data_IF_769362022201
#
_entry.id   IF_769362022201
#
_cell.length_a   1.000
_cell.length_b   1.000
_cell.length_c   1.000
_cell.angle_alpha   90.00
_cell.angle_beta   90.00
_cell.angle_gamma   90.00
#
_symmetry.space_group_name_H-M   'P 1'
#
loop_
_entity.id
_entity.type
_entity.pdbx_description
1 polymer ?
#
# COMPACT_ATOMS: atom_id res chain seq x y z
N UNK A 1 29.47 -6.83 53.27
CA UNK A 1 28.73 -8.11 52.73
C UNK A 1 27.89 -7.61 51.86
N UNK A 2 28.12 -7.79 50.95
CA UNK A 2 27.62 -7.24 49.72
C UNK A 2 27.21 -8.21 48.98
N UNK A 3 25.45 -7.90 48.71
CA UNK A 3 24.19 -9.07 48.17
C UNK A 3 24.04 -8.27 46.62
N UNK A 4 24.84 -8.80 45.85
CA UNK A 4 24.63 -9.35 44.30
C UNK A 4 23.15 -9.64 43.91
N UNK A 5 22.35 -8.87 43.10
CA UNK A 5 21.06 -9.32 42.92
C UNK A 5 21.26 -9.32 41.59
N UNK A 6 20.98 -10.78 41.25
CA UNK A 6 20.84 -11.34 39.34
C UNK A 6 19.77 -11.48 38.72
N UNK A 7 19.64 -9.93 38.43
CA UNK A 7 18.20 -9.93 37.63
C UNK A 7 18.29 -10.68 36.14
N UNK A 8 17.28 -11.85 36.60
CA UNK A 8 16.79 -12.85 35.33
C UNK A 8 16.29 -11.87 34.22
N UNK A 9 16.43 -11.46 33.27
CA UNK A 9 15.86 -11.02 32.28
C UNK A 9 15.23 -12.14 31.48
N UNK A 10 13.91 -12.56 31.64
CA UNK A 10 13.27 -13.66 31.12
C UNK A 10 13.03 -12.69 29.60
N UNK A 11 13.70 -13.08 28.52
CA UNK A 11 12.88 -12.61 27.20
C UNK A 11 12.14 -13.83 26.95
N UNK A 12 10.60 -13.22 27.35
CA UNK A 12 9.64 -14.30 26.52
C UNK A 12 9.64 -14.11 24.83
N UNK A 13 10.30 -14.51 24.24
CA UNK A 13 9.86 -14.75 22.74
C UNK A 13 8.78 -15.89 23.26
N UNK A 14 7.57 -14.56 22.75
CA UNK A 14 6.57 -15.45 22.36
C UNK A 14 6.50 -16.13 21.23
N UNK A 15 6.34 -17.35 20.61
CA UNK A 15 6.17 -17.79 19.50
C UNK A 15 5.23 -17.74 18.48
N UNK A 16 4.82 -16.50 18.18
CA UNK A 16 3.31 -15.89 17.67
C UNK A 16 3.58 -16.77 16.26
N UNK A 17 4.21 -17.78 16.15
CA UNK A 17 4.46 -17.94 14.42
C UNK A 17 3.33 -19.14 14.45
N UNK A 18 2.51 -19.83 15.03
CA UNK A 18 1.88 -20.54 14.97
C UNK A 18 0.27 -20.33 15.43
N UNK A 19 -0.42 -18.99 15.65
CA UNK A 19 -1.35 -18.51 15.49
C UNK A 19 -2.19 -17.63 14.43
N UNK A 20 -3.22 -18.17 13.88
CA UNK A 20 -4.13 -17.24 13.36
C UNK A 20 -4.11 -15.44 13.50
N UNK A 21 -4.26 -14.88 12.40
CA UNK A 21 -4.64 -13.46 12.74
C UNK A 21 -5.30 -12.81 11.25
N UNK A 22 -5.68 -11.50 11.71
CA UNK A 22 -6.28 -10.97 10.58
C UNK A 22 -5.95 -9.28 10.86
N UNK A 23 -5.68 -9.10 9.37
CA UNK A 23 -5.57 -7.82 9.13
C UNK A 23 -6.69 -6.49 7.94
N UNK A 24 -6.65 -5.74 8.08
CA UNK A 24 -7.48 -5.36 7.27
C UNK A 24 -7.36 -3.99 6.20
N UNK A 25 -7.72 -3.80 4.91
CA UNK A 25 -7.11 -2.48 4.01
C UNK A 25 -8.23 -1.96 3.71
N UNK A 26 -7.80 -0.67 3.09
CA UNK A 26 -8.62 -0.09 2.30
C UNK A 26 -7.21 1.03 1.61
N UNK A 27 -8.31 1.75 0.56
CA UNK A 27 -7.50 3.03 -0.33
C UNK A 27 -8.51 4.00 -0.37
N UNK A 28 -7.99 4.99 -0.81
CA UNK A 28 -8.59 6.03 -1.54
C UNK A 28 -10.04 6.62 -0.35
N UNK A 29 -9.05 6.55 0.25
CA UNK A 29 -10.29 7.40 1.65
C UNK A 29 -11.03 8.62 0.91
N UNK A 30 -10.42 9.87 0.83
CA UNK A 30 -10.51 11.09 0.00
C UNK A 30 -11.41 11.13 0.42
N UNK A 31 -11.02 12.24 1.94
CA UNK A 31 -12.43 12.90 2.41
C UNK A 31 -12.54 14.34 1.89
N UNK A 32 -12.93 14.35 0.44
CA UNK A 32 -13.34 15.56 0.09
C UNK A 32 -14.79 15.63 -0.15
N UNK A 33 -15.05 15.45 -1.34
CA UNK A 33 -16.99 16.36 -1.73
C UNK A 33 -17.56 14.80 -2.23
N UNK A 34 -17.04 14.23 -2.46
CA UNK A 34 -17.59 13.24 -3.17
C UNK A 34 -17.74 11.69 -1.87
N UNK A 35 -16.81 12.09 -1.21
CA UNK A 35 -16.63 11.00 0.22
C UNK A 35 -18.25 10.94 1.17
N UNK A 36 -18.75 9.65 0.81
CA UNK A 36 -19.99 9.65 1.69
C UNK A 36 -19.58 9.26 3.32
N UNK A 37 -19.63 10.61 4.19
CA UNK A 37 -18.45 10.06 5.05
C UNK A 37 -19.34 9.18 6.61
N UNK A 38 -20.62 9.36 6.74
CA UNK A 38 -21.34 8.03 6.98
C UNK A 38 -21.07 6.86 6.74
N UNK A 39 -21.31 7.00 5.43
CA UNK A 39 -20.28 5.44 4.85
C UNK A 39 -19.10 5.11 5.23
N UNK A 40 -18.58 5.63 5.14
CA UNK A 40 -17.01 5.56 5.25
C UNK A 40 -16.87 5.31 6.93
N UNK A 41 -17.49 5.97 7.72
CA UNK A 41 -17.26 5.49 8.88
C UNK A 41 -18.12 3.89 9.46
N UNK A 42 -18.97 3.76 8.84
CA UNK A 42 -19.87 2.37 8.74
C UNK A 42 -19.03 1.36 8.09
N UNK A 43 -17.54 1.91 6.96
CA UNK A 43 -16.78 0.74 6.46
C UNK A 43 -15.93 0.45 7.77
N UNK A 44 -15.11 1.75 8.26
CA UNK A 44 -14.43 1.44 9.22
C UNK A 44 -14.79 0.86 10.52
N UNK A 45 -15.95 1.08 10.93
CA UNK A 45 -16.50 0.52 12.20
C UNK A 45 -17.20 -1.51 11.88
N UNK A 46 -17.03 -1.81 10.40
CA UNK A 46 -17.16 -3.10 10.04
C UNK A 46 -15.83 -3.76 10.25
N UNK A 47 -14.94 -2.76 9.42
CA UNK A 47 -13.99 -3.68 9.19
C UNK A 47 -13.06 -3.91 10.98
N UNK A 48 -13.47 -3.36 12.05
CA UNK A 48 -12.93 -3.00 13.35
C UNK A 48 -13.52 -4.14 13.62
N UNK A 49 -14.74 -4.76 13.68
CA UNK A 49 -15.67 -5.84 14.52
C UNK A 49 -15.34 -6.92 13.64
N UNK A 50 -14.12 -7.14 12.99
CA UNK A 50 -13.28 -8.29 12.66
C UNK A 50 -12.02 -8.29 13.25
N UNK A 51 -11.93 -7.32 14.50
CA UNK A 51 -10.88 -7.30 14.93
C UNK A 51 -9.78 -7.21 14.52
N UNK A 52 -8.95 -7.02 14.06
CA UNK A 52 -7.83 -6.42 13.02
C UNK A 52 -6.69 -6.35 13.97
N UNK A 53 -5.56 -6.78 13.63
CA UNK A 53 -4.13 -6.73 14.69
C UNK A 53 -3.35 -5.32 14.28
N UNK A 54 -3.96 -5.30 13.07
CA UNK A 54 -3.28 -3.87 12.18
C UNK A 54 -4.78 -3.61 11.04
N UNK A 55 -4.33 -2.16 10.65
CA UNK A 55 -5.04 -2.10 9.32
C UNK A 55 -4.07 -1.15 8.52
N UNK A 56 -3.95 -0.95 7.26
CA UNK A 56 -3.58 -0.76 6.38
C UNK A 56 -4.69 0.09 4.97
N UNK A 57 -3.69 1.45 5.54
CA UNK A 57 -4.38 2.48 4.44
C UNK A 57 -3.51 2.56 3.33
N UNK A 58 -3.66 2.68 2.24
CA UNK A 58 -2.78 2.66 0.64
C UNK A 58 -2.70 3.59 0.02
N UNK A 59 -3.31 4.74 0.74
CA UNK A 59 -2.84 6.38 0.35
C UNK A 59 -3.98 6.77 -0.20
N UNK A 60 -4.06 8.32 -1.48
CA UNK A 60 -5.17 9.33 -0.95
C UNK A 60 -6.09 9.78 0.11
N UNK A 61 -5.22 9.80 0.95
CA UNK A 61 -5.95 9.55 2.71
C UNK A 61 -6.01 10.96 3.07
N UNK A 62 -5.32 12.20 2.65
CA UNK A 62 -5.36 13.39 3.55
C UNK A 62 -5.75 15.00 2.23
N UNK A 63 -5.77 14.22 1.15
CA UNK A 63 -6.13 14.90 -0.15
C UNK A 63 -5.14 16.75 0.32
N UNK A 64 -4.20 16.47 0.69
CA UNK A 64 -3.88 18.04 1.36
C UNK A 64 -3.54 18.80 0.19
N UNK A 65 -3.12 18.26 -1.60
CA UNK A 65 -3.02 19.18 -2.52
C UNK A 65 -4.00 19.74 -3.15
N UNK A 66 -5.37 19.56 -2.44
CA UNK A 66 -6.39 20.15 -2.90
C UNK A 66 -6.93 21.27 -2.17
N UNK A 67 -6.38 21.43 -0.86
CA UNK A 67 -6.63 22.52 -0.17
C UNK A 67 -6.09 23.94 -0.42
N UNK A 68 -6.62 25.21 -0.82
CA UNK A 68 -5.95 26.34 -0.65
C UNK A 68 -4.74 26.33 0.08
N UNK A 69 -5.01 26.33 1.75
CA UNK A 69 -4.63 27.01 2.67
C UNK A 69 -4.10 25.85 3.56
N UNK A 70 -2.89 25.93 4.12
CA UNK A 70 -2.06 25.09 5.57
C UNK A 70 -3.49 24.52 6.47
N UNK A 71 -3.83 25.58 7.20
CA UNK A 71 -4.89 24.75 7.97
C UNK A 71 -6.79 24.45 7.97
N UNK A 72 -6.77 24.18 6.59
CA UNK A 72 -7.66 23.51 5.31
C UNK A 72 -7.54 22.10 5.85
N UNK A 73 -5.98 22.06 4.87
CA UNK A 73 -5.47 20.91 4.29
C UNK A 73 -4.71 19.75 6.00
N UNK A 74 -4.40 20.61 7.34
CA UNK A 74 -4.42 20.11 8.63
C UNK A 74 -5.40 19.46 8.61
N UNK A 75 -6.45 20.15 9.05
CA UNK A 75 -7.99 19.91 9.14
C UNK A 75 -8.22 18.17 8.82
N UNK A 76 -8.15 17.79 7.76
CA UNK A 76 -8.00 16.41 7.19
C UNK A 76 -6.91 15.39 7.86
N UNK A 77 -5.88 15.99 8.44
CA UNK A 77 -5.29 14.97 9.34
C UNK A 77 -5.94 14.63 10.17
N UNK A 78 -6.46 16.08 11.23
CA UNK A 78 -7.63 16.00 12.27
C UNK A 78 -8.74 14.76 12.30
N UNK A 79 -9.49 14.86 11.20
CA UNK A 79 -10.70 14.25 10.59
C UNK A 79 -10.11 12.79 10.51
N UNK A 80 -8.98 12.65 9.68
CA UNK A 80 -8.48 11.07 9.75
C UNK A 80 -8.05 10.27 10.71
N UNK A 81 -7.71 10.89 11.98
CA UNK A 81 -7.44 10.68 13.11
C UNK A 81 -8.53 9.94 13.28
N UNK A 82 -9.86 10.78 13.39
CA UNK A 82 -10.96 10.13 14.11
C UNK A 82 -11.49 9.62 13.90
N UNK A 83 -11.76 8.81 12.18
CA UNK A 83 -11.87 8.16 11.46
C UNK A 83 -11.29 6.60 11.92
N UNK A 84 -9.69 6.67 12.03
CA UNK A 84 -8.89 5.63 12.21
C UNK A 84 -9.40 5.19 13.58
N UNK A 85 -9.50 6.09 14.24
CA UNK A 85 -9.33 5.96 15.80
C UNK A 85 -10.57 4.79 16.61
N UNK A 86 -11.71 4.82 15.29
CA UNK A 86 -12.58 3.78 15.08
C UNK A 86 -12.29 2.33 14.62
N UNK A 87 -10.69 1.90 14.02
CA UNK A 87 -10.51 0.98 14.24
C UNK A 87 -9.99 0.11 15.21
N UNK A 88 -9.53 0.93 16.80
CA UNK A 88 -9.30 0.58 17.83
C UNK A 88 -7.92 -0.52 17.22
N UNK A 89 -6.91 -0.59 16.38
CA UNK A 89 -5.69 -1.08 16.15
C UNK A 89 -4.87 -0.11 15.61
N UNK A 90 -3.83 -0.44 15.69
CA UNK A 90 -2.68 0.58 14.86
C UNK A 90 -3.04 0.27 13.47
N UNK A 91 -2.53 1.45 12.68
CA UNK A 91 -3.17 1.75 11.26
C UNK A 91 -1.39 2.41 10.42
N UNK A 92 -0.88 1.07 9.29
CA UNK A 92 -0.25 1.68 8.98
C UNK A 92 -0.40 2.68 7.29
N UNK A 93 0.00 3.78 7.23
CA UNK A 93 -0.15 4.80 6.05
C UNK A 93 0.85 4.14 4.99
N UNK A 94 0.10 4.13 3.61
CA UNK A 94 0.73 4.34 2.32
C UNK A 94 0.83 5.87 1.99
N UNK A 95 1.93 6.40 1.13
CA UNK A 95 1.37 7.52 0.63
C UNK A 95 0.86 7.78 -0.63
N UNK A 96 -0.32 8.04 -0.73
CA UNK A 96 -0.44 8.38 -1.98
C UNK A 96 -0.55 9.53 -3.02
N UNK A 97 -0.69 9.82 -3.97
CA UNK A 97 -0.84 11.27 -4.97
C UNK A 97 -1.35 12.51 -4.55
N UNK A 98 -2.39 11.82 -3.94
CA UNK A 98 -3.15 13.33 -3.20
C UNK A 98 -2.42 13.83 -2.22
N UNK A 99 -1.63 13.05 -1.49
CA UNK A 99 -1.22 13.20 0.08
C UNK A 99 -0.49 14.32 0.33
N UNK A 100 0.05 15.40 -0.77
CA UNK A 100 0.87 16.50 -0.96
C UNK A 100 2.17 16.04 -0.86
N UNK A 101 2.95 15.02 -1.10
CA UNK A 101 4.00 14.44 -0.52
C UNK A 101 4.46 13.73 -1.90
N UNK A 102 4.03 13.77 -2.92
CA UNK A 102 4.29 13.38 -4.30
C UNK A 102 6.05 14.38 -5.08
N UNK A 103 6.39 14.30 -5.71
CA UNK A 103 7.99 14.89 -6.57
C UNK A 103 7.30 16.24 -7.03
N UNK A 104 5.85 16.13 -7.54
CA UNK A 104 5.20 17.25 -8.39
C UNK A 104 5.20 18.67 -7.45
N UNK A 105 5.26 18.22 -6.19
CA UNK A 105 5.07 19.03 -5.44
C UNK A 105 6.39 19.62 -4.23
N UNK A 106 7.45 19.35 -4.62
CA UNK A 106 9.05 19.71 -4.59
C UNK A 106 9.24 21.00 -5.31
N UNK A 107 9.04 22.06 -4.66
CA UNK A 107 9.62 23.51 -4.93
C UNK A 107 10.80 23.60 -4.22
N UNK A 108 11.71 23.26 -3.97
CA UNK A 108 12.92 23.63 -3.04
C UNK A 108 12.86 24.85 -1.82
N UNK A 109 11.82 25.33 -1.49
CA UNK A 109 11.55 26.08 -0.44
C UNK A 109 11.44 25.36 0.42
N UNK A 110 10.80 26.01 1.58
CA UNK A 110 11.15 25.60 3.54
C UNK A 110 9.55 25.47 3.16
N UNK A 111 8.60 25.80 2.39
CA UNK A 111 7.04 26.14 2.53
C UNK A 111 6.81 25.41 1.47
N UNK A 112 7.45 24.57 0.79
CA UNK A 112 6.55 23.19 -0.11
C UNK A 112 6.11 22.58 0.62
N UNK A 113 4.71 21.90 -0.31
CA UNK A 113 3.68 21.20 0.31
C UNK A 113 4.62 20.11 0.54
N UNK A 114 5.18 19.18 -0.38
CA UNK A 114 5.87 17.65 -0.23
C UNK A 114 6.22 17.79 1.84
N UNK A 115 7.52 19.38 1.90
CA UNK A 115 7.52 19.05 3.24
C UNK A 115 6.88 19.41 4.38
N UNK A 116 5.84 20.48 3.75
CA UNK A 116 5.13 20.57 4.99
C UNK A 116 3.72 19.60 5.42
N UNK A 117 3.75 18.42 4.35
CA UNK A 117 2.45 17.19 4.25
C UNK A 117 3.35 15.92 5.10
N UNK A 118 4.62 16.07 4.67
CA UNK A 118 5.62 14.92 5.77
C UNK A 118 5.20 15.36 7.24
N UNK A 119 5.87 16.56 7.14
CA UNK A 119 5.96 17.28 8.80
C UNK A 119 4.55 17.02 9.50
N UNK A 120 3.69 17.08 9.02
CA UNK A 120 2.00 17.33 9.07
C UNK A 120 1.66 15.38 9.42
N UNK A 121 1.93 14.64 8.27
CA UNK A 121 2.07 13.15 9.23
C UNK A 121 2.88 12.60 10.10
N UNK A 122 3.74 12.89 10.20
CA UNK A 122 4.62 12.38 11.37
C UNK A 122 4.28 13.57 12.79
N UNK A 123 3.42 14.43 12.53
CA UNK A 123 3.16 15.16 13.76
C UNK A 123 1.70 14.25 14.19
N UNK A 124 0.67 14.00 13.47
CA UNK A 124 -0.85 12.87 13.59
C UNK A 124 -0.32 11.81 13.94
N UNK A 125 0.45 11.25 12.86
CA UNK A 125 0.48 9.45 13.20
C UNK A 125 1.65 9.59 12.75
N UNK A 126 2.43 9.32 13.77
CA UNK A 126 3.70 9.49 14.53
C UNK A 126 4.16 7.53 14.16
N UNK A 127 3.09 7.18 14.64
CA UNK A 127 3.45 5.43 15.00
C UNK A 127 2.14 5.00 13.79
N UNK A 128 2.63 4.20 12.85
CA UNK A 128 3.85 2.94 12.46
C UNK A 128 4.96 3.58 11.79
N UNK A 129 5.81 4.22 11.96
CA UNK A 129 6.58 4.94 10.81
C UNK A 129 8.29 4.19 10.58
N UNK A 130 8.55 4.33 9.80
CA UNK A 130 10.55 4.30 9.52
C UNK A 130 11.08 5.65 10.62
N UNK A 131 11.87 4.61 11.53
CA UNK A 131 12.36 5.57 12.92
C UNK A 131 12.78 6.75 12.14
N UNK A 132 13.70 6.90 11.40
CA UNK A 132 13.82 7.95 10.49
C UNK A 132 12.96 8.78 9.79
N UNK A 133 11.73 8.88 10.08
CA UNK A 133 10.83 9.41 9.02
C UNK A 133 10.01 9.04 7.77
N UNK A 134 10.79 8.19 6.80
CA UNK A 134 10.79 7.93 5.68
C UNK A 134 9.53 7.38 5.52
N UNK A 135 8.59 7.14 4.26
CA UNK A 135 7.41 6.87 4.01
C UNK A 135 7.42 5.04 3.74
N UNK A 136 8.55 4.66 3.48
CA UNK A 136 8.86 3.29 2.93
C UNK A 136 9.79 2.48 4.55
N UNK A 137 8.90 1.45 4.91
CA UNK A 137 9.70 0.72 5.46
C UNK A 137 9.01 -0.67 6.14
N UNK A 138 9.30 -1.78 7.00
CA UNK A 138 8.69 -2.86 6.60
C UNK A 138 8.51 -3.26 8.37
N UNK A 139 7.77 -4.16 9.28
CA UNK A 139 7.53 -5.02 9.72
C UNK A 139 7.30 -6.60 9.74
N UNK A 140 7.33 -7.03 10.80
CA UNK A 140 7.18 -8.77 10.67
C UNK A 140 6.00 -8.92 11.99
N UNK A 141 4.76 -9.33 11.61
CA UNK A 141 4.16 -10.12 12.73
C UNK A 141 3.50 -11.59 12.01
N UNK A 142 3.76 -12.34 13.49
CA UNK A 142 3.00 -14.05 13.21
C UNK A 142 4.33 -14.25 12.01
N UNK A 143 4.38 -15.12 11.12
CA UNK A 143 5.21 -15.72 10.30
C UNK A 143 5.25 -14.59 8.28
N UNK A 144 5.03 -13.33 8.57
CA UNK A 144 4.59 -12.50 7.74
C UNK A 144 5.59 -11.58 8.03
N UNK A 145 6.29 -11.11 6.30
CA UNK A 145 6.74 -9.51 6.33
C UNK A 145 5.64 -8.53 5.68
N UNK A 146 5.86 -7.75 6.04
CA UNK A 146 5.24 -6.51 5.81
C UNK A 146 5.84 -5.27 4.69
N UNK A 147 5.66 -4.81 3.96
CA UNK A 147 6.65 -3.88 3.39
C UNK A 147 5.86 -2.78 2.47
N UNK A 148 5.81 -1.64 2.98
CA UNK A 148 5.38 -0.40 2.68
C UNK A 148 6.28 -0.06 1.33
N UNK A 149 6.16 0.31 0.28
CA UNK A 149 6.74 1.41 -0.82
C UNK A 149 6.27 2.51 -1.00
N UNK A 150 6.87 3.55 -1.12
CA UNK A 150 6.32 4.88 -1.40
C UNK A 150 6.83 5.39 -2.90
N UNK A 151 6.38 5.26 -3.95
CA UNK A 151 6.17 5.58 -5.63
C UNK A 151 6.98 6.98 -5.44
N UNK A 152 6.88 7.56 -4.60
CA UNK A 152 7.32 9.41 -4.86
C UNK A 152 8.44 9.97 -4.30
N UNK A 153 8.42 9.56 -3.09
CA UNK A 153 10.42 9.45 -2.26
C UNK A 153 11.17 10.43 -3.15
N UNK A 154 11.76 9.51 -4.17
CA UNK A 154 12.80 10.14 -4.91
C UNK A 154 12.12 10.18 -6.23
N UNK A 155 11.20 10.31 -6.82
CA UNK A 155 10.61 10.69 -7.94
C UNK A 155 10.61 12.11 -8.04
N UNK A 156 11.24 12.46 -9.17
CA UNK A 156 11.19 14.15 -9.52
C UNK A 156 10.04 14.44 -9.97
N UNK A 157 10.12 15.95 -10.06
CA UNK A 157 9.09 16.58 -10.66
C UNK A 157 8.89 16.50 -12.19
N UNK A 158 7.68 15.59 -12.81
CA UNK A 158 7.31 15.51 -14.27
C UNK A 158 7.41 16.59 -15.10
N UNK A 159 8.39 16.15 -15.85
CA UNK A 159 8.40 17.59 -17.13
C UNK A 159 6.67 16.82 -18.51
N UNK A 160 6.58 18.16 -18.81
CA UNK A 160 5.36 17.18 -19.68
C UNK A 160 6.65 17.26 -20.91
N UNK A 161 5.82 15.69 -21.10
CA UNK A 161 6.27 14.97 -22.54
C UNK A 161 7.24 14.08 -22.12
N UNK A 162 7.39 13.42 -20.19
CA UNK A 162 8.13 12.65 -19.97
C UNK A 162 7.76 11.18 -20.56
N UNK A 163 8.52 10.30 -20.90
CA UNK A 163 7.88 9.09 -20.75
C UNK A 163 7.81 8.33 -19.10
N UNK A 164 7.38 7.70 -18.96
CA UNK A 164 6.66 6.89 -17.42
C UNK A 164 8.16 6.35 -16.44
N UNK A 165 9.64 6.42 -17.42
CA UNK A 165 10.88 6.17 -16.24
C UNK A 165 11.38 7.37 -15.56
N UNK A 166 10.76 8.38 -15.31
CA UNK A 166 10.81 9.31 -13.95
C UNK A 166 10.32 8.87 -12.97
N UNK A 167 9.33 8.32 -12.48
CA UNK A 167 8.50 7.21 -11.73
C UNK A 167 9.36 6.32 -11.29
N UNK A 168 9.94 6.33 -9.63
CA UNK A 168 10.51 5.46 -9.53
C UNK A 168 10.90 5.62 -8.08
N UNK A 169 11.64 4.65 -7.51
CA UNK A 169 11.26 3.98 -6.26
C UNK A 169 12.95 4.41 -5.15
N UNK A 170 13.68 5.20 -6.60
CA UNK A 170 15.04 5.31 -6.24
C UNK A 170 15.88 4.54 -5.89
N UNK A 171 17.11 4.49 -6.48
CA UNK A 171 18.47 3.55 -5.80
C UNK A 171 17.97 2.93 -4.33
N UNK A 172 17.95 3.84 -3.64
CA UNK A 172 18.14 3.77 -2.48
C UNK A 172 17.23 3.32 -1.89
N UNK A 173 15.74 3.43 -2.12
CA UNK A 173 14.37 2.44 -1.49
C UNK A 173 14.63 1.31 -2.37
N UNK A 174 14.91 0.81 -3.99
CA UNK A 174 15.09 -0.60 -4.58
C UNK A 174 15.97 -1.41 -3.53
N UNK A 175 17.27 -0.65 -3.34
CA UNK A 175 18.48 -1.79 -2.53
C UNK A 175 17.59 -1.91 -1.31
N UNK A 176 17.62 -1.01 -0.37
CA UNK A 176 16.61 -1.51 0.49
C UNK A 176 15.31 -2.84 0.86
N UNK A 177 14.65 -2.28 -0.62
CA UNK A 177 13.85 -3.31 -0.87
C UNK A 177 14.41 -4.76 -0.62
N UNK A 178 15.37 -4.99 -1.76
CA UNK A 178 16.00 -6.02 -1.95
C UNK A 178 16.72 -6.76 -0.91
N UNK A 179 17.63 -5.91 0.07
CA UNK A 179 17.73 -6.59 1.13
C UNK A 179 16.63 -7.03 1.92
N UNK A 180 15.86 -6.19 2.31
CA UNK A 180 14.46 -6.90 3.11
C UNK A 180 13.68 -7.87 2.72
N UNK A 181 14.07 -8.17 1.49
CA UNK A 181 13.62 -9.49 1.03
C UNK A 181 14.17 -10.37 0.95
N UNK A 182 15.45 -10.27 0.61
CA UNK A 182 16.33 -11.61 0.78
C UNK A 182 16.88 -12.04 1.51
N UNK A 183 16.84 -11.08 3.10
CA UNK A 183 17.04 -11.39 4.59
C UNK A 183 16.31 -12.12 5.29
N UNK A 184 14.51 -12.00 4.44
CA UNK A 184 13.78 -12.27 5.50
C UNK A 184 13.48 -13.53 4.86
N UNK A 185 13.04 -14.70 6.20
CA UNK A 185 12.44 -16.17 6.23
C UNK A 185 11.11 -16.13 6.25
N UNK A 186 10.60 -15.11 6.08
CA UNK A 186 9.04 -14.81 6.49
C UNK A 186 8.32 -16.04 5.60
N UNK A 187 7.47 -16.69 5.85
CA UNK A 187 6.41 -17.58 4.78
C UNK A 187 5.18 -16.53 4.05
N UNK A 188 5.12 -15.61 4.34
CA UNK A 188 4.62 -14.92 3.44
C UNK A 188 5.31 -13.14 3.25
N UNK A 189 5.15 -12.87 2.30
CA UNK A 189 5.42 -11.36 1.90
C UNK A 189 4.51 -10.70 1.14
N UNK A 190 4.15 -9.66 2.14
CA UNK A 190 2.84 -8.70 1.05
C UNK A 190 3.63 -6.80 0.93
N UNK A 191 3.67 -6.66 -0.05
CA UNK A 191 3.98 -5.48 -0.29
C UNK A 191 3.05 -4.31 -0.73
N UNK A 192 2.92 -3.02 -0.34
CA UNK A 192 2.12 -2.30 0.19
C UNK A 192 2.53 -1.43 -0.93
N UNK A 193 1.92 -1.13 -2.02
CA UNK A 193 2.24 0.39 -2.53
C UNK A 193 0.68 0.84 -3.06
N UNK A 194 1.11 2.57 -3.15
CA UNK A 194 -0.34 3.10 -3.56
C UNK A 194 -0.74 2.77 -5.18
N UNK A 195 0.45 3.21 -6.11
CA UNK A 195 0.32 2.20 -7.67
C UNK A 195 1.81 2.32 -7.68
N UNK A 196 1.57 1.49 -9.17
CA UNK A 196 3.10 0.61 -9.19
C UNK A 196 3.82 2.03 -10.01
N UNK A 197 4.97 1.76 -10.02
CA UNK A 197 5.85 2.55 -10.95
C UNK A 197 6.17 2.24 -12.03
N UNK A 198 4.84 1.92 -12.56
CA UNK A 198 4.84 1.51 -13.95
C UNK A 198 3.97 2.74 -14.85
N UNK A 199 2.65 2.68 -14.17
CA UNK A 199 1.64 3.13 -15.19
C UNK A 199 1.73 4.39 -16.30
N UNK A 200 1.40 4.00 -17.35
CA UNK A 200 1.17 5.04 -18.33
C UNK A 200 -0.16 5.48 -18.38
N UNK A 201 -0.08 6.89 -18.50
CA UNK A 201 -1.52 7.70 -18.10
C UNK A 201 -2.49 7.10 -19.40
N UNK A 202 -3.29 6.95 -18.45
CA UNK A 202 -4.80 6.22 -19.26
C UNK A 202 -4.54 4.93 -19.58
N UNK A 203 -3.68 4.22 -19.32
CA UNK A 203 -3.69 3.38 -19.87
C UNK A 203 -2.74 2.68 -19.46
N UNK A 204 -2.86 1.03 -18.67
CA UNK A 204 -2.50 0.23 -17.81
C UNK A 204 -1.86 0.81 -16.16
N UNK A 205 -2.21 1.86 -15.81
CA UNK A 205 -2.41 2.40 -15.03
C UNK A 205 -1.59 1.66 -13.54
N UNK A 206 -2.69 0.52 -13.77
CA UNK A 206 -2.62 -0.18 -12.02
C UNK A 206 -2.47 -1.71 -12.33
N UNK A 207 -1.96 -2.90 -11.77
CA UNK A 207 -2.38 -4.30 -12.11
C UNK A 207 -1.69 -4.88 -12.64
N UNK A 208 -1.82 -6.12 -13.41
CA UNK A 208 -0.84 -7.20 -14.19
C UNK A 208 -0.74 -6.48 -15.70
N UNK A 209 -1.41 -5.80 -16.05
CA UNK A 209 -1.56 -5.04 -17.49
C UNK A 209 -0.08 -3.83 -17.35
N UNK A 210 -0.26 -2.99 -16.43
CA UNK A 210 1.21 -2.68 -16.11
C UNK A 210 2.24 -2.55 -15.27
N UNK A 211 2.48 -4.36 -15.37
CA UNK A 211 3.20 -4.27 -14.46
C UNK A 211 4.27 -4.91 -15.11
N UNK A 212 4.25 -5.03 -16.49
CA UNK A 212 5.42 -5.40 -17.31
C UNK A 212 6.14 -3.89 -18.10
N UNK A 213 5.90 -2.69 -17.68
CA UNK A 213 6.55 -1.31 -17.82
C UNK A 213 7.23 -0.84 -17.12
N UNK A 214 8.02 0.07 -17.65
CA UNK A 214 9.09 0.85 -17.02
C UNK A 214 9.78 0.28 -16.08
N UNK A 215 10.01 0.89 -14.54
CA UNK A 215 11.05 0.36 -13.58
C UNK A 215 10.43 -1.01 -12.94
N UNK A 216 8.89 -1.34 -12.85
CA UNK A 216 8.66 -1.70 -12.55
C UNK A 216 9.06 -3.38 -13.33
N UNK A 217 8.37 -3.55 -14.44
CA UNK A 217 8.83 -5.03 -15.40
C UNK A 217 9.33 -4.28 -16.43
N UNK A 218 10.40 -3.52 -16.76
CA UNK A 218 11.62 -3.40 -17.45
C UNK A 218 11.30 -3.08 -18.82
N UNK A 219 9.88 -2.68 -19.57
CA UNK A 219 9.95 -2.45 -21.00
C UNK A 219 9.34 -1.06 -21.23
N UNK A 220 9.52 -0.93 -21.91
CA UNK A 220 9.54 0.40 -22.68
C UNK A 220 7.64 0.69 -22.99
N UNK A 221 6.97 1.60 -22.79
CA UNK A 221 5.76 1.95 -23.75
C UNK A 221 5.05 0.87 -24.79
N UNK A 222 6.17 1.15 -25.97
CA UNK A 222 6.33 -0.07 -27.05
C UNK A 222 6.72 -1.23 -26.96
N UNK A 223 7.31 -1.58 -25.55
CA UNK A 223 7.15 -3.16 -25.80
C UNK A 223 8.76 -3.65 -25.73
N UNK A 224 9.48 -2.46 -26.30
CA UNK A 224 11.14 -3.12 -25.88
C UNK A 224 11.35 -2.72 -24.75
N UNK A 225 12.87 -3.24 -24.37
CA UNK A 225 13.42 -3.81 -23.49
C UNK A 225 14.24 -2.36 -22.68
N UNK A 226 13.93 -1.44 -21.80
CA UNK A 226 14.35 -0.38 -21.41
C UNK A 226 15.33 -0.08 -20.37
N UNK A 227 14.48 -1.87 -19.42
CA UNK A 227 15.86 -1.58 -17.85
C UNK A 227 17.03 -1.28 -18.03
N UNK A 228 18.09 -1.51 -18.73
CA UNK A 228 18.91 -1.69 -18.60
C UNK A 228 19.81 -0.13 -19.11
N UNK A 229 18.97 0.41 -19.41
CA UNK A 229 19.71 1.73 -20.10
C UNK A 229 18.78 3.00 -19.27
N UNK A 230 17.53 2.62 -18.36
CA UNK A 230 16.69 3.86 -17.59
C UNK A 230 17.65 3.64 -16.23
N UNK A 231 17.74 2.19 -15.97
CA UNK A 231 18.15 1.71 -14.68
C UNK A 231 19.62 1.11 -14.52
N UNK A 232 21.08 1.87 -14.89
CA UNK A 232 21.86 1.69 -14.99
C UNK A 232 22.33 0.99 -13.92
N UNK A 233 22.82 -0.50 -13.79
CA UNK A 233 23.25 -1.06 -12.29
C UNK A 233 22.08 -1.29 -11.05
N UNK A 234 20.95 -1.57 -11.92
CA UNK A 234 20.10 -2.25 -10.90
C UNK A 234 20.29 -3.98 -11.32
N UNK A 235 20.29 -5.06 -10.53
CA UNK A 235 20.15 -5.82 -11.25
C UNK A 235 19.05 -6.56 -11.96
N UNK A 236 17.89 -5.77 -11.45
CA UNK A 236 16.42 -6.78 -12.08
C UNK A 236 15.28 -5.59 -11.63
N UNK A 237 14.11 -5.85 -12.76
CA UNK A 237 13.04 -4.85 -12.75
C UNK A 237 12.72 -4.92 -11.68
N UNK A 238 11.79 -4.35 -11.30
CA UNK A 238 10.69 -4.36 -9.45
C UNK A 238 10.45 -5.55 -9.51
N UNK A 239 9.13 -6.42 -10.46
CA UNK A 239 8.47 -7.41 -10.61
C UNK A 239 9.06 -8.59 -10.51
N UNK A 240 10.03 -8.59 -11.08
CA UNK A 240 11.38 -9.82 -11.61
C UNK A 240 12.26 -10.33 -10.01
N UNK A 241 12.29 -9.09 -9.30
CA UNK A 241 12.61 -8.94 -8.01
C UNK A 241 11.72 -9.38 -7.01
N UNK A 242 10.83 -9.07 -7.20
CA UNK A 242 9.43 -9.97 -6.42
C UNK A 242 9.09 -11.28 -6.76
N UNK A 243 9.22 -11.79 -7.86
CA UNK A 243 9.46 -12.94 -8.00
C UNK A 243 10.36 -13.84 -7.74
N UNK A 244 11.72 -13.70 -7.91
CA UNK A 244 12.82 -14.20 -7.12
C UNK A 244 12.70 -14.48 -5.46
N UNK A 245 12.05 -13.42 -4.83
CA UNK A 245 11.68 -13.50 -3.60
C UNK A 245 10.72 -14.03 -3.28
N UNK A 246 9.92 -14.58 -3.96
CA UNK A 246 8.50 -15.08 -3.39
C UNK A 246 7.50 -14.60 -2.64
N UNK A 247 7.56 -13.27 -3.29
CA UNK A 247 6.31 -12.50 -2.89
C UNK A 247 4.91 -13.15 -3.36
N UNK A 248 3.72 -12.89 -1.96
CA UNK A 248 2.96 -13.28 -1.59
C UNK A 248 1.91 -12.58 -2.76
N UNK A 249 1.60 -11.30 -2.33
CA UNK A 249 0.79 -10.44 -3.43
C UNK A 249 1.24 -8.91 -2.88
N UNK A 250 0.91 -8.19 -3.85
CA UNK A 250 1.40 -6.55 -4.14
C UNK A 250 -0.05 -6.19 -3.96
N UNK A 251 -0.73 -5.23 -2.56
CA UNK A 251 -2.04 -4.21 -2.44
C UNK A 251 -1.55 -2.94 -3.20
N UNK A 252 -2.60 -2.54 -3.75
CA UNK A 252 -2.42 -1.26 -4.32
C UNK A 252 -3.88 -0.69 -4.70
N UNK A 253 -3.83 0.74 -4.85
CA UNK A 253 -4.94 1.54 -4.60
C UNK A 253 -4.98 2.33 -5.84
N UNK A 254 -5.62 3.75 -6.03
CA UNK A 254 -5.47 4.97 -6.88
C UNK A 254 -6.93 4.49 -7.66
N UNK A 255 -6.61 3.38 -8.37
CA UNK A 255 -7.76 3.52 -9.57
C UNK A 255 -9.23 2.96 -8.99
N UNK A 256 -9.68 3.37 -7.74
CA UNK A 256 -11.03 2.96 -7.38
C UNK A 256 -11.45 1.89 -8.07
N UNK A 257 -11.50 0.67 -7.95
CA UNK A 257 -11.78 -0.18 -8.18
C UNK A 257 -11.63 -1.66 -6.90
N UNK A 258 -12.07 -2.46 -7.40
CA UNK A 258 -11.35 -3.70 -6.97
C UNK A 258 -11.06 -4.58 -8.23
N UNK A 259 -10.22 -5.16 -8.19
CA UNK A 259 -9.47 -6.20 -9.36
C UNK A 259 -8.54 -7.25 -8.15
N UNK A 260 -8.77 -8.48 -7.65
CA UNK A 260 -8.00 -9.35 -8.23
C UNK A 260 -7.58 -9.96 -9.63
N UNK A 261 -6.11 -9.99 -9.59
CA UNK A 261 -5.17 -10.58 -10.75
C UNK A 261 -3.92 -11.24 -9.96
N UNK A 262 -3.38 -12.19 -11.68
CA UNK A 262 -2.18 -13.23 -10.92
C UNK A 262 -1.31 -12.93 -12.12
N UNK A 263 0.00 -12.48 -11.60
CA UNK A 263 1.18 -12.69 -12.62
C UNK A 263 2.21 -12.96 -12.32
N UNK A 264 3.02 -14.08 -12.75
CA UNK A 264 3.98 -14.92 -11.85
C UNK A 264 3.81 -15.41 -10.40
N UNK A 265 2.54 -16.26 -10.16
CA UNK A 265 2.48 -16.48 -8.92
C UNK A 265 2.70 -15.25 -7.95
N UNK A 266 2.42 -14.25 -8.59
CA UNK A 266 2.18 -13.03 -7.45
C UNK A 266 0.97 -12.67 -7.32
N UNK A 267 0.07 -12.38 -6.45
CA UNK A 267 -1.01 -11.76 -6.28
C UNK A 267 -0.69 -10.37 -6.72
N UNK A 268 -1.57 -9.51 -7.25
CA UNK A 268 -2.09 -8.34 -7.61
C UNK A 268 -3.76 -8.08 -6.96
N UNK A 269 -3.39 -6.90 -6.12
CA UNK A 269 -4.96 -6.83 -5.51
C UNK A 269 -5.10 -5.43 -5.67
N UNK A 270 -5.89 -4.82 -6.39
CA UNK A 270 -6.32 -3.40 -6.66
C UNK A 270 -7.63 -2.96 -5.72
N UNK A 271 -7.32 -2.50 -4.25
CA UNK A 271 -7.98 -2.18 -3.12
C UNK A 271 -9.09 -0.98 -3.24
N UNK A 272 -10.81 -1.51 -2.34
CA UNK A 272 -11.35 -0.81 -2.97
C UNK A 272 -12.10 0.20 -2.21
N UNK A 273 -12.08 1.75 -2.22
CA UNK A 273 -12.26 2.74 -1.71
C UNK A 273 -13.28 2.16 -0.68
N UNK A 274 -13.18 2.86 0.96
CA UNK A 274 -14.27 2.73 1.77
C UNK A 274 -15.08 3.75 1.75
N UNK A 275 -15.35 4.86 0.84
CA UNK A 275 -16.35 6.04 1.35
C UNK A 275 -17.58 6.13 0.14
N UNK A 276 -16.79 5.32 -1.12
CA UNK A 276 -17.48 5.42 -2.10
C UNK A 276 -19.51 4.36 -2.52
N UNK A 277 -20.29 4.52 -1.77
CA UNK A 277 -21.46 4.19 -2.05
C UNK A 277 -21.83 3.48 -3.85
N UNK A 278 -21.50 4.52 -4.56
CA UNK A 278 -21.84 4.00 -5.83
C UNK A 278 -20.57 3.13 -6.71
N UNK A 279 -19.91 3.04 -5.67
CA UNK A 279 -18.77 2.09 -6.82
C UNK A 279 -18.62 1.71 -7.87
N UNK A 280 -18.32 2.04 -9.04
CA UNK A 280 -18.64 1.38 -10.00
C UNK A 280 -17.19 0.47 -11.13
N UNK A 281 -17.46 -0.01 -11.74
CA UNK A 281 -16.17 -0.32 -12.49
C UNK A 281 -15.61 0.47 -13.93
N UNK A 282 -16.14 1.72 -14.05
CA UNK A 282 -15.95 2.46 -15.08
C UNK A 282 -14.41 2.62 -15.09
N UNK A 283 -13.66 3.08 -14.06
CA UNK A 283 -12.14 3.05 -14.05
C UNK A 283 -11.46 1.84 -14.37
N UNK A 284 -11.86 0.64 -14.74
CA UNK A 284 -11.37 -0.41 -15.14
C UNK A 284 -11.15 -0.57 -16.73
N UNK A 285 -12.38 0.01 -17.47
CA UNK A 285 -11.90 0.31 -18.54
C UNK A 285 -11.11 1.17 -19.18
N UNK A 286 -11.29 2.76 -18.27
CA UNK A 286 -10.43 3.49 -18.18
C UNK A 286 -8.66 3.26 -17.92
N UNK A 287 -8.41 2.55 -16.98
CA UNK A 287 -7.08 2.22 -17.03
C UNK A 287 -6.38 1.13 -16.78
N UNK A 288 -7.49 0.35 -18.01
CA UNK A 288 -6.96 -0.94 -18.78
C UNK A 288 -7.15 -2.10 -18.31
N UNK A 289 -7.64 -2.13 -17.25
CA UNK A 289 -8.04 -3.37 -16.61
C UNK A 289 -8.70 -4.64 -17.50
N UNK A 290 -8.29 -5.38 -17.83
CA UNK A 290 -9.36 -6.75 -18.92
C UNK A 290 -8.71 -8.31 -17.92
N UNK A 291 -8.28 -8.46 -17.07
CA UNK A 291 -8.28 -10.02 -16.48
C UNK A 291 -8.58 -9.72 -15.21
N UNK A 292 -8.86 -11.02 -14.58
CA UNK A 292 -9.13 -10.84 -13.04
C UNK A 292 -10.70 -11.03 -12.74
N UNK A 293 -10.63 -10.84 -11.38
CA UNK A 293 -11.59 -10.52 -10.80
C UNK A 293 -11.98 -8.86 -10.65
N UNK A 294 -12.53 -8.17 -11.31
CA UNK A 294 -12.90 -6.96 -11.59
C UNK A 294 -14.34 -6.74 -10.73
N UNK A 295 -14.89 -5.53 -10.07
CA UNK A 295 -16.03 -5.40 -9.18
C UNK A 295 -15.84 -4.04 -8.92
N UNK A 296 -16.86 -3.31 -8.69
CA UNK A 296 -16.91 -2.11 -8.13
C UNK A 296 -16.36 -1.85 -6.79
N UNK A 297 -16.10 -0.87 -6.93
CA UNK A 297 -15.42 -0.01 -5.05
C UNK A 297 -16.63 -0.19 -4.27
N UNK A 298 -16.21 0.51 -3.15
CA UNK A 298 -16.82 0.56 -1.94
C UNK A 298 -16.63 -0.78 -0.74
N UNK A 299 -16.09 -0.50 0.11
CA UNK A 299 -15.92 -1.68 1.38
C UNK A 299 -14.26 -1.63 1.52
N UNK A 300 -13.94 -2.67 1.69
CA UNK A 300 -12.53 -2.99 2.62
C UNK A 300 -12.09 -4.64 2.41
N UNK A 301 -10.65 -4.79 2.26
CA UNK A 301 -10.17 -6.12 2.60
C UNK A 301 -10.00 -6.49 3.61
N UNK A 302 -10.48 -8.25 4.10
CA UNK A 302 -10.07 -8.97 5.36
C UNK A 302 -9.16 -9.85 4.81
N UNK A 303 -7.79 -9.43 5.20
CA UNK A 303 -6.80 -10.37 5.34
C UNK A 303 -6.43 -11.34 6.57
N UNK A 304 -7.24 -12.84 6.14
CA UNK A 304 -6.85 -13.74 7.72
C UNK A 304 -5.66 -14.76 7.23
N UNK A 305 -4.83 -14.56 8.13
CA UNK A 305 -3.46 -15.42 7.97
C UNK A 305 -3.37 -16.54 8.76
N UNK A 306 -3.20 -17.88 8.46
CA UNK A 306 -2.56 -18.78 9.22
C UNK A 306 -1.20 -19.49 8.79
N UNK A 307 -0.86 -20.45 9.11
CA UNK A 307 0.48 -21.22 9.22
C UNK A 307 0.25 -21.47 7.50
N UNK A 308 -0.78 -22.00 6.61
CA UNK A 308 -1.14 -22.61 5.72
C UNK A 308 -1.39 -22.00 4.28
N UNK A 309 -1.95 -21.04 5.11
CA UNK A 309 -2.35 -20.24 3.71
C UNK A 309 -2.95 -18.22 3.79
N UNK A 310 -2.68 -17.53 3.10
CA UNK A 310 -3.67 -16.37 3.38
C UNK A 310 -5.20 -16.34 2.53
N UNK A 311 -5.84 -16.29 3.68
CA UNK A 311 -7.49 -15.92 2.62
C UNK A 311 -7.91 -14.50 2.71
N UNK A 312 -7.87 -14.23 2.00
CA UNK A 312 -8.55 -12.72 1.18
C UNK A 312 -9.96 -12.88 0.99
N UNK A 313 -10.72 -11.76 1.52
CA UNK A 313 -12.08 -11.56 1.45
C UNK A 313 -12.93 -10.70 0.81
N UNK A 314 -13.41 -9.99 0.27
CA UNK A 314 -13.67 -8.33 0.13
C UNK A 314 -14.95 -8.94 0.64
N UNK A 315 -15.42 -7.57 1.39
CA UNK A 315 -16.46 -7.01 2.15
C UNK A 315 -17.19 -5.78 1.12
N UNK A 316 -18.09 -5.82 0.53
CA UNK A 316 -18.44 -4.91 -0.01
C UNK A 316 -19.71 -4.24 0.58
N UNK A 317 -19.25 -3.32 0.70
CA UNK A 317 -20.23 -2.26 1.79
C UNK A 317 -21.77 -1.64 0.81
N UNK A 318 -22.76 -1.57 1.44
CA UNK A 318 -23.89 -0.84 0.61
C UNK A 318 -24.40 -0.29 1.56
N UNK A 319 -26.30 0.26 1.27
CA UNK A 319 -26.21 1.23 2.27
C UNK A 319 -27.02 0.44 3.30
N UNK A 320 -27.24 -0.66 3.19
CA UNK A 320 -28.28 -1.50 4.13
C UNK A 320 -26.87 -2.98 4.88
N UNK A 321 -25.97 -2.96 5.11
CA UNK A 321 -24.83 -3.83 5.18
C UNK A 321 -23.79 -4.05 4.59
N UNK A 322 -22.86 -5.07 4.76
CA UNK A 322 -22.45 -5.89 3.88
C UNK A 322 -22.13 -7.02 3.69
N UNK A 323 -22.00 -7.60 2.29
CA UNK A 323 -21.69 -8.72 1.87
C UNK A 323 -20.24 -9.46 1.28
N UNK A 324 -19.50 -10.49 1.20
CA UNK A 324 -18.87 -10.76 0.51
C UNK A 324 -18.62 -10.72 -0.97
N UNK A 325 -18.12 -9.97 -1.47
CA UNK A 325 -18.29 -10.04 -3.10
C UNK A 325 -16.97 -10.94 -3.94
N UNK A 326 -16.09 -10.55 -3.01
CA UNK A 326 -14.63 -11.88 -3.88
C UNK A 326 -14.36 -12.93 -2.42
N UNK A 327 -14.07 -13.81 -2.66
CA UNK A 327 -13.12 -14.69 -1.88
C UNK A 327 -12.09 -15.52 -2.09
N UNK A 328 -10.68 -15.60 -1.97
CA UNK A 328 -9.78 -16.81 -2.04
C UNK A 328 -8.71 -16.26 -1.58
N UNK A 329 -7.76 -17.70 -1.84
CA UNK A 329 -6.89 -18.30 -0.86
C UNK A 329 -5.32 -18.11 -1.52
N UNK A 330 -4.57 -17.82 -0.67
CA UNK A 330 -3.24 -17.75 -0.99
C UNK A 330 -2.08 -18.97 -0.79
N UNK A 331 -1.56 -19.49 -1.12
CA UNK A 331 -0.74 -20.76 -0.35
C UNK A 331 0.73 -19.77 -0.66
N UNK A 332 1.54 -20.16 0.43
CA UNK A 332 3.00 -19.49 0.27
C UNK A 332 3.81 -20.38 -0.89
N UNK A 333 4.80 -19.75 -1.77
CA UNK A 333 5.66 -20.60 -2.23
C UNK A 333 6.09 -21.56 -1.76
N UNK A 334 6.53 -23.32 -1.71
CA UNK A 334 7.63 -24.07 -1.17
C UNK A 334 8.81 -23.04 -0.78
N UNK A 335 9.36 -22.71 0.55
CA UNK A 335 10.83 -22.69 0.71
C UNK A 335 11.54 -23.21 0.33
N UNK A 336 12.16 -22.77 -0.83
CA UNK A 336 13.59 -23.94 -0.78
C UNK A 336 14.48 -23.90 -0.14
N UNK A 337 14.81 -25.64 0.39
CA UNK A 337 15.36 -26.05 1.42
C UNK A 337 17.16 -25.64 1.00
#
# INVERSE_FOLDING_TARGET
>A
MTRFILALLFSAGVALADEQFVFTITADSHLDEHTDRDFYQRTLKRAAADKPVFHVDLGDTFMSEKHTNRAAAAQQYLDQQRYFALLGTPVHLVIGNHDGESGRYLDGTTNCLARWSRAMRVKYFPEPLAPDGRNYYSWTYGNSLFVVLDPFWFTPRPHRNDDNWYRTLGKEQYDWLKRTLETSNAKFKFIFIHHLVSGVDKQGRGGIEAAPFYEWGGKNADGTDGFAQHRPGWPAPIHQLLVQNHVTAVFHGHDHLYAKQELDGIVYQEVPQPGDPEGSTRSAAEYGYTHGVILGSSGYLRVTINPEKATVKYFRMNNVGSEIADAYTITPAPVRQ
#
